data_IF_460972732552
#
_entry.id   IF_460972732552
#
_cell.length_a   1.000
_cell.length_b   1.000
_cell.length_c   1.000
_cell.angle_alpha   90.00
_cell.angle_beta   90.00
_cell.angle_gamma   90.00
#
_symmetry.space_group_name_H-M   'P 1'
#
loop_
_entity.id
_entity.type
_entity.pdbx_description
1 polymer ?
#
# COMPACT_ATOMS: atom_id res chain seq x y z
N UNK A 1 39.71 15.87 3.74
CA UNK A 1 38.97 14.63 2.81
C UNK A 1 37.81 14.42 3.12
N UNK A 2 37.01 14.79 3.18
CA UNK A 2 35.42 14.33 3.80
C UNK A 2 35.38 12.47 2.57
N UNK A 3 35.49 11.82 3.18
CA UNK A 3 35.00 10.17 2.33
C UNK A 3 33.58 10.58 2.90
N UNK A 4 32.87 11.02 1.62
CA UNK A 4 31.46 11.25 1.41
C UNK A 4 31.07 9.52 1.40
N UNK A 5 30.71 8.75 2.90
CA UNK A 5 30.26 7.20 2.77
C UNK A 5 29.06 7.66 1.87
N UNK A 6 29.31 6.99 0.67
CA UNK A 6 28.10 6.83 -0.28
C UNK A 6 26.79 6.23 0.85
N UNK A 7 25.89 6.99 0.83
CA UNK A 7 24.58 6.36 1.56
C UNK A 7 24.15 5.16 0.65
N UNK A 8 24.29 4.03 1.14
CA UNK A 8 24.02 2.43 0.26
C UNK A 8 22.42 2.76 0.84
N UNK A 9 21.94 3.09 0.08
CA UNK A 9 19.74 3.29 0.29
C UNK A 9 19.69 1.61 0.45
N UNK A 10 18.74 1.66 1.65
CA UNK A 10 18.42 0.04 2.03
C UNK A 10 17.14 -0.18 2.40
N UNK A 11 16.36 -1.29 1.93
CA UNK A 11 15.36 -1.66 2.73
C UNK A 11 14.56 -2.77 3.42
N UNK A 12 14.08 -2.91 4.25
CA UNK A 12 13.40 -4.19 4.81
C UNK A 12 13.60 -5.49 4.27
N UNK A 13 13.75 -6.85 4.68
CA UNK A 13 13.95 -8.20 3.50
C UNK A 13 11.90 -7.81 3.27
N UNK A 14 11.27 -7.93 4.33
CA UNK A 14 9.58 -7.95 4.01
C UNK A 14 9.56 -7.22 2.91
N UNK A 15 10.08 -5.93 2.76
CA UNK A 15 9.72 -4.64 2.06
C UNK A 15 10.26 -5.08 0.33
N UNK A 16 11.90 -5.80 0.52
CA UNK A 16 12.01 -6.44 -0.64
C UNK A 16 11.36 -7.50 -1.24
N UNK A 17 10.94 -8.52 -0.57
CA UNK A 17 10.08 -9.47 -0.84
C UNK A 17 8.80 -9.25 -1.33
N UNK A 18 8.02 -8.49 -0.96
CA UNK A 18 6.79 -7.71 -1.88
C UNK A 18 7.17 -7.12 -3.24
N UNK A 19 8.13 -6.18 -3.23
CA UNK A 19 8.83 -5.45 -4.77
C UNK A 19 9.01 -5.97 -5.18
N UNK A 20 9.53 -7.71 -5.31
CA UNK A 20 9.79 -8.74 -6.04
C UNK A 20 8.98 -9.79 -6.15
N UNK A 21 7.81 -10.03 -5.82
CA UNK A 21 7.04 -10.98 -5.63
C UNK A 21 7.93 -12.41 -5.54
N UNK A 22 8.33 -12.44 -4.22
CA UNK A 22 8.98 -13.49 -3.70
C UNK A 22 8.56 -13.81 -2.42
N UNK A 23 8.77 -14.86 -1.37
CA UNK A 23 8.94 -15.21 -0.17
C UNK A 23 9.97 -14.38 0.39
N UNK A 24 10.06 -14.51 2.28
CA UNK A 24 10.58 -13.60 2.39
C UNK A 24 11.91 -14.81 2.65
N UNK A 25 11.77 -16.03 2.95
CA UNK A 25 12.62 -17.19 2.81
C UNK A 25 13.45 -17.51 2.14
N UNK A 26 12.57 -16.75 0.32
CA UNK A 26 13.73 -16.72 -0.96
C UNK A 26 15.08 -16.03 -0.21
N UNK A 27 14.57 -14.40 -0.19
CA UNK A 27 15.31 -13.30 0.47
C UNK A 27 16.07 -13.06 1.05
N UNK A 28 15.62 -14.17 2.69
CA UNK A 28 16.88 -14.63 3.67
C UNK A 28 17.88 -15.81 3.13
N UNK A 29 17.90 -16.50 1.99
CA UNK A 29 18.79 -17.38 1.51
C UNK A 29 19.54 -16.22 0.54
N UNK A 30 18.90 -15.32 -0.22
CA UNK A 30 19.98 -14.57 -0.96
C UNK A 30 20.70 -13.80 -0.67
N UNK A 31 20.78 -13.55 1.13
CA UNK A 31 21.24 -12.75 2.10
C UNK A 31 22.48 -13.80 2.30
N UNK A 32 22.22 -14.99 3.26
CA UNK A 32 23.28 -16.17 3.27
C UNK A 32 24.26 -16.44 1.92
N UNK A 33 23.57 -16.43 0.86
CA UNK A 33 24.50 -16.72 -0.05
C UNK A 33 25.42 -15.54 -1.10
N UNK A 34 24.97 -14.30 -0.14
CA UNK A 34 25.36 -13.17 -0.78
C UNK A 34 25.23 -12.54 -2.23
N UNK A 35 23.86 -12.95 -2.65
CA UNK A 35 23.51 -12.77 -4.16
C UNK A 35 22.80 -10.99 -3.97
N UNK A 36 22.39 -10.82 -2.23
CA UNK A 36 22.09 -9.74 -2.00
C UNK A 36 22.47 -9.05 -0.79
N UNK A 37 23.06 -8.04 -0.99
CA UNK A 37 24.04 -7.35 0.15
C UNK A 37 23.13 -6.99 1.37
N UNK A 38 23.57 -7.04 2.49
CA UNK A 38 23.17 -7.08 3.82
C UNK A 38 23.58 -5.92 4.02
N UNK A 39 22.76 -4.65 4.90
CA UNK A 39 23.49 -3.42 4.92
C UNK A 39 23.65 -3.19 6.85
N UNK A 40 24.37 -3.21 7.41
CA UNK A 40 24.17 -2.62 8.78
C UNK A 40 23.82 -1.33 8.89
N UNK A 41 23.13 -0.76 9.60
CA UNK A 41 22.47 -0.03 9.88
C UNK A 41 22.28 0.35 11.35
N UNK A 42 23.25 1.36 11.97
CA UNK A 42 23.66 1.28 13.31
C UNK A 42 21.92 1.82 14.15
N UNK A 43 21.95 0.82 15.27
CA UNK A 43 20.74 0.14 15.92
C UNK A 43 20.03 1.04 16.44
N UNK A 44 18.76 1.56 16.10
CA UNK A 44 17.42 2.43 16.61
C UNK A 44 16.53 1.48 16.10
N UNK A 45 16.27 0.78 15.20
CA UNK A 45 15.70 0.08 14.65
C UNK A 45 15.20 -1.50 14.70
N UNK A 46 14.57 -1.58 15.41
CA UNK A 46 14.08 -3.54 16.42
C UNK A 46 14.63 -4.07 15.17
N UNK A 47 15.26 -5.41 15.40
CA UNK A 47 15.90 -6.95 14.77
C UNK A 47 15.61 -7.11 12.82
N UNK A 48 15.24 -5.85 12.47
CA UNK A 48 15.16 -5.81 11.14
C UNK A 48 16.20 -5.73 10.57
N UNK A 49 16.81 -7.17 9.21
CA UNK A 49 17.38 -7.17 8.61
C UNK A 49 17.18 -6.16 7.59
N UNK A 50 18.23 -5.17 6.72
CA UNK A 50 18.21 -4.04 6.04
C UNK A 50 19.51 -4.78 4.76
N UNK A 51 18.80 -4.65 3.36
CA UNK A 51 19.23 -5.41 2.44
C UNK A 51 19.62 -3.88 1.33
N UNK A 52 20.57 -4.16 0.19
CA UNK A 52 21.14 -3.38 -0.58
C UNK A 52 19.69 -2.92 -1.54
N UNK A 53 19.35 -1.78 -1.56
CA UNK A 53 17.81 -1.49 -2.32
C UNK A 53 18.31 -1.76 -3.71
N UNK A 54 19.49 -0.88 -4.06
CA UNK A 54 20.38 -0.80 -5.65
C UNK A 54 20.05 -2.26 -5.79
N UNK A 55 20.75 -3.70 -5.59
CA UNK A 55 20.79 -4.43 -6.01
C UNK A 55 19.02 -5.30 -5.88
N UNK A 56 18.29 -4.61 -5.13
CA UNK A 56 17.06 -5.25 -5.17
C UNK A 56 16.20 -4.42 -6.71
N UNK A 57 16.91 -3.06 -6.62
CA UNK A 57 15.86 -2.34 -8.03
C UNK A 57 16.16 -2.98 -9.36
N UNK A 58 17.90 -3.72 -9.32
CA UNK A 58 18.32 -4.09 -10.27
C UNK A 58 17.46 -5.86 -11.14
N UNK A 59 17.06 -6.49 -9.74
CA UNK A 59 16.00 -7.27 -10.20
C UNK A 59 14.74 -6.88 -10.46
N UNK A 60 13.92 -5.64 -9.92
CA UNK A 60 12.68 -5.58 -10.04
C UNK A 60 12.42 -5.03 -11.41
N UNK A 61 13.90 -4.66 -12.25
CA UNK A 61 13.54 -3.79 -13.39
C UNK A 61 13.10 -2.39 -13.21
N UNK A 62 12.93 -1.72 -14.50
CA UNK A 62 12.56 -0.59 -14.79
C UNK A 62 11.64 -0.14 -14.05
N UNK A 63 11.38 0.60 -13.43
CA UNK A 63 10.08 1.78 -13.22
C UNK A 63 9.87 3.21 -13.38
N UNK A 64 9.07 4.04 -13.09
CA UNK A 64 8.27 4.75 -14.10
C UNK A 64 8.79 6.00 -13.12
N UNK A 65 8.55 5.69 -11.46
CA UNK A 65 8.26 6.50 -10.49
C UNK A 65 9.97 7.35 -10.66
N UNK A 66 10.17 8.93 -10.46
CA UNK A 66 10.99 9.33 -9.62
C UNK A 66 11.64 8.85 -8.65
N UNK A 67 12.65 8.99 -8.32
CA UNK A 67 13.34 9.02 -6.61
C UNK A 67 12.84 7.86 -6.09
N UNK A 68 12.14 6.53 -6.85
CA UNK A 68 11.84 5.15 -6.01
C UNK A 68 12.25 4.45 -5.16
N UNK A 69 13.96 4.74 -5.17
CA UNK A 69 14.60 4.00 -3.92
C UNK A 69 14.62 5.33 -3.09
N UNK A 70 14.05 6.45 -2.58
CA UNK A 70 13.58 7.21 -2.00
C UNK A 70 12.12 7.06 -1.41
N UNK A 71 11.35 6.62 -2.27
CA UNK A 71 10.04 6.75 -2.12
C UNK A 71 10.23 5.12 -1.06
N UNK A 72 10.85 4.11 -1.67
CA UNK A 72 10.70 2.86 -1.13
C UNK A 72 11.23 2.89 0.81
N UNK A 73 12.68 3.35 0.70
CA UNK A 73 13.21 4.13 2.18
C UNK A 73 11.90 4.69 2.84
N UNK A 74 11.56 5.45 2.41
CA UNK A 74 10.40 6.12 3.12
C UNK A 74 9.23 5.28 3.82
N UNK A 75 8.87 4.43 2.94
CA UNK A 75 7.77 3.44 2.96
C UNK A 75 7.64 2.61 3.92
N UNK A 76 9.37 1.61 3.76
CA UNK A 76 9.72 0.93 4.53
C UNK A 76 10.34 1.42 5.85
N UNK A 77 10.13 3.00 6.37
CA UNK A 77 10.29 3.71 7.24
C UNK A 77 9.23 3.87 8.10
N UNK A 78 8.15 3.92 7.49
CA UNK A 78 6.71 3.51 7.98
C UNK A 78 5.71 4.78 7.86
N UNK A 79 6.49 5.69 6.87
CA UNK A 79 5.53 7.10 6.47
C UNK A 79 4.02 6.42 5.97
N UNK A 80 3.23 6.44 6.86
CA UNK A 80 1.65 6.54 5.85
C UNK A 80 1.49 6.93 4.25
N UNK A 81 1.89 8.36 4.40
CA UNK A 81 1.68 8.84 2.93
C UNK A 81 2.90 8.30 1.62
N UNK A 82 4.35 8.36 2.21
CA UNK A 82 4.99 7.42 1.52
C UNK A 82 4.82 6.30 1.37
N UNK A 83 3.78 5.47 2.36
CA UNK A 83 3.62 3.60 2.27
C UNK A 83 2.35 4.02 0.74
N UNK A 84 1.49 4.97 0.99
CA UNK A 84 0.51 5.20 0.09
C UNK A 84 0.54 5.63 -1.33
N UNK A 85 1.78 6.51 -1.50
CA UNK A 85 2.31 6.76 -2.50
C UNK A 85 3.26 5.58 -3.36
N UNK A 86 3.90 4.90 -2.59
CA UNK A 86 4.32 3.39 -3.34
C UNK A 86 3.49 2.27 -3.93
N UNK A 87 2.41 2.63 -3.07
CA UNK A 87 1.33 1.73 -3.26
C UNK A 87 0.96 1.76 -4.72
N UNK A 88 0.50 3.31 -4.87
CA UNK A 88 -0.09 4.12 -6.05
C UNK A 88 1.33 3.82 -7.49
N UNK A 89 2.48 3.92 -7.33
CA UNK A 89 3.58 3.53 -7.85
C UNK A 89 3.41 1.94 -8.39
N UNK A 90 3.12 1.22 -7.68
CA UNK A 90 3.28 -0.16 -7.76
C UNK A 90 1.67 -0.80 -8.76
N UNK A 91 0.65 0.26 -8.19
CA UNK A 91 -0.04 -0.18 -9.00
C UNK A 91 -0.07 0.20 -10.66
N UNK A 92 0.80 1.09 -10.69
CA UNK A 92 1.09 1.78 -12.16
C UNK A 92 2.14 0.61 -13.05
N UNK A 93 3.10 0.31 -12.07
CA UNK A 93 4.06 -0.70 -12.17
C UNK A 93 3.53 -2.29 -12.71
N UNK A 94 2.01 -2.56 -12.81
CA UNK A 94 1.32 -3.72 -12.48
C UNK A 94 1.61 -4.75 -11.52
N UNK A 95 1.95 -3.97 -10.12
CA UNK A 95 2.24 -4.66 -9.08
C UNK A 95 1.15 -4.52 -8.25
N UNK A 96 -0.20 -5.09 -8.49
CA UNK A 96 -0.93 -4.93 -7.48
C UNK A 96 -0.74 -5.59 -5.79
N UNK A 97 -0.54 -6.68 -6.07
CA UNK A 97 -0.64 -7.43 -4.60
C UNK A 97 0.25 -6.57 -3.57
N UNK A 98 1.46 -6.58 -4.57
CA UNK A 98 2.52 -5.44 -3.50
C UNK A 98 2.00 -4.02 -2.87
N UNK A 99 1.11 -3.24 -4.05
CA UNK A 99 0.46 -2.06 -3.66
C UNK A 99 -0.36 -2.49 -2.39
N UNK A 100 -1.55 -3.26 -2.41
CA UNK A 100 -2.31 -3.96 -1.80
C UNK A 100 -1.88 -4.03 -0.27
N UNK A 101 -0.17 -4.63 -0.09
CA UNK A 101 0.16 -4.57 1.04
C UNK A 101 0.19 -3.47 1.39
N UNK A 102 1.10 -2.72 0.97
CA UNK A 102 1.29 -0.93 1.40
C UNK A 102 0.53 0.30 2.25
N UNK A 103 -0.67 -0.67 1.06
CA UNK A 103 -1.69 0.21 2.00
C UNK A 103 -2.74 -0.26 2.94
N UNK A 104 -2.62 -2.07 3.14
CA UNK A 104 -2.79 -2.22 4.06
C UNK A 104 -1.54 -1.83 5.68
N UNK A 105 -0.80 -1.17 5.03
CA UNK A 105 0.66 -0.80 6.13
C UNK A 105 -0.21 0.87 6.23
N UNK A 106 0.00 1.94 5.48
CA UNK A 106 -0.75 2.76 5.58
C UNK A 106 -2.46 2.84 6.43
N UNK A 107 -3.38 2.06 6.38
CA UNK A 107 -4.39 2.01 6.45
C UNK A 107 -4.42 1.51 7.64
N UNK A 108 -3.24 0.75 8.30
CA UNK A 108 -3.01 0.54 9.73
C UNK A 108 -2.62 1.59 10.74
N UNK A 109 -2.26 2.74 9.90
CA UNK A 109 -2.10 4.42 10.57
C UNK A 109 -2.95 5.09 10.31
N UNK A 110 -4.42 4.58 10.01
CA UNK A 110 -5.59 5.57 10.17
C UNK A 110 -5.38 6.65 8.83
N UNK A 111 -4.44 6.12 7.72
CA UNK A 111 -4.47 7.07 6.61
C UNK A 111 -5.77 7.19 5.76
N UNK A 112 -6.05 8.09 5.32
CA UNK A 112 -7.86 8.14 4.94
C UNK A 112 -7.67 7.72 3.34
N UNK A 113 -6.70 7.87 2.75
CA UNK A 113 -6.06 7.76 1.47
C UNK A 113 -5.56 6.35 0.84
N UNK A 114 -5.20 5.54 1.59
CA UNK A 114 -4.74 4.45 2.04
C UNK A 114 -6.34 3.54 1.95
N UNK A 115 -7.20 4.01 2.76
CA UNK A 115 -8.39 3.29 3.04
C UNK A 115 -9.24 3.88 1.69
N UNK A 116 -9.10 4.35 1.21
CA UNK A 116 -9.69 4.79 0.09
C UNK A 116 -9.57 3.71 -1.00
N UNK A 117 -8.11 3.60 -1.46
CA UNK A 117 -7.18 3.00 -2.03
C UNK A 117 -7.17 1.44 -1.86
N UNK A 118 -7.91 0.83 -0.58
CA UNK A 118 -8.19 -0.68 -0.03
C UNK A 118 -9.57 -0.58 -0.57
N UNK A 119 -10.72 -0.17 -0.43
CA UNK A 119 -11.72 0.11 -0.91
C UNK A 119 -12.04 0.14 -2.77
N UNK A 120 -11.03 0.46 -3.42
CA UNK A 120 -11.45 0.33 -5.47
C UNK A 120 -10.67 -0.90 -5.26
N UNK A 121 -9.20 -1.61 -4.38
CA UNK A 121 -8.76 -2.52 -4.43
C UNK A 121 -10.19 -4.08 -4.21
N UNK A 122 -10.46 -4.14 -3.37
CA UNK A 122 -11.68 -5.08 -2.85
C UNK A 122 -12.52 -4.86 -3.76
N UNK A 123 -13.22 -3.64 -4.21
CA UNK A 123 -14.43 -3.57 -5.32
C UNK A 123 -14.10 -4.09 -6.49
N UNK A 124 -12.90 -3.58 -6.95
CA UNK A 124 -12.02 -4.07 -8.25
C UNK A 124 -12.03 -5.15 -8.40
N UNK A 125 -11.05 -5.64 -7.43
CA UNK A 125 -10.14 -7.06 -7.51
C UNK A 125 -8.67 -6.91 -7.80
N UNK A 126 -8.20 -5.58 -7.54
CA UNK A 126 -7.08 -5.37 -7.60
C UNK A 126 -6.11 -5.96 -6.79
N UNK A 127 -5.09 -6.93 -7.07
CA UNK A 127 -4.04 -7.55 -6.18
C UNK A 127 -4.54 -7.98 -5.34
N UNK A 128 -6.24 -8.26 -4.74
CA UNK A 128 -6.65 -9.06 -3.54
C UNK A 128 -8.08 -9.72 -4.44
N UNK A 129 -8.69 -10.67 -3.85
CA UNK A 129 -10.13 -11.03 -4.06
C UNK A 129 -10.95 -9.80 -3.82
N UNK A 130 -11.66 -10.04 -4.98
CA UNK A 130 -13.10 -9.18 -4.70
C UNK A 130 -13.72 -9.26 -3.55
N UNK A 131 -14.22 -8.09 -2.76
CA UNK A 131 -14.88 -8.03 -1.41
C UNK A 131 -15.69 -7.19 -1.44
N UNK A 132 -17.12 -7.02 -1.60
CA UNK A 132 -17.84 -5.94 -1.52
C UNK A 132 -17.98 -5.40 -0.24
N UNK A 133 -18.61 -6.56 0.87
CA UNK A 133 -18.48 -6.05 2.29
C UNK A 133 -17.00 -5.60 2.70
N UNK A 134 -15.89 -6.36 2.74
CA UNK A 134 -14.80 -5.11 2.71
C UNK A 134 -14.76 -3.68 2.09
N UNK A 135 -14.97 -4.10 0.93
CA UNK A 135 -14.87 -2.56 -0.04
C UNK A 135 -15.57 -1.16 0.73
N UNK A 136 -16.88 -2.04 1.09
CA UNK A 136 -17.59 -1.07 1.86
C UNK A 136 -17.28 -0.52 3.10
N UNK A 137 -16.42 -1.54 4.09
CA UNK A 137 -16.18 -1.54 5.36
C UNK A 137 -14.89 0.03 5.40
N UNK A 138 -13.76 -0.26 4.23
CA UNK A 138 -13.07 0.28 4.07
C UNK A 138 -13.51 1.91 3.86
N UNK A 139 -14.21 2.01 2.54
CA UNK A 139 -15.14 3.23 2.28
C UNK A 139 -15.10 4.49 3.31
N UNK A 140 -16.14 3.47 4.06
CA UNK A 140 -16.97 3.79 5.37
C UNK A 140 -15.89 4.78 6.42
N UNK A 141 -14.80 3.77 6.92
CA UNK A 141 -13.12 3.96 7.45
C UNK A 141 -12.99 5.55 7.27
N UNK A 142 -13.16 5.15 5.69
CA UNK A 142 -12.05 6.28 5.07
C UNK A 142 -13.13 7.96 5.42
N UNK A 143 -14.08 7.32 4.84
CA UNK A 143 -14.67 8.88 4.94
C UNK A 143 -15.30 8.89 6.61
N UNK A 144 -14.87 8.73 7.51
CA UNK A 144 -14.65 8.74 9.09
C UNK A 144 -13.75 9.18 9.34
N UNK A 145 -12.81 9.51 8.81
CA UNK A 145 -11.24 9.88 8.55
C UNK A 145 -11.07 11.13 7.80
N UNK A 146 -12.08 11.35 7.44
CA UNK A 146 -12.20 12.83 6.47
C UNK A 146 -11.92 12.66 5.54
N UNK A 147 -11.77 11.31 4.66
CA UNK A 147 -11.49 11.18 3.48
C UNK A 147 -12.78 11.92 2.17
N UNK A 148 -12.30 13.11 1.95
CA UNK A 148 -13.60 13.68 1.12
C UNK A 148 -14.09 13.22 0.37
N UNK A 149 -13.81 12.24 -0.43
CA UNK A 149 -14.08 11.32 -1.90
C UNK A 149 -15.16 10.38 -1.66
N UNK A 150 -14.19 9.77 -0.15
CA UNK A 150 -15.19 8.68 0.38
C UNK A 150 -16.92 9.00 1.47
N UNK A 151 -16.55 10.64 1.66
CA UNK A 151 -17.53 11.26 2.48
C UNK A 151 -18.97 11.51 1.29
N UNK A 152 -18.17 12.34 0.17
CA UNK A 152 -19.19 11.93 -0.96
C UNK A 152 -19.64 10.89 -1.73
N UNK A 153 -19.14 9.98 -1.94
CA UNK A 153 -19.36 8.48 -2.11
C UNK A 153 -20.71 7.76 -1.06
N UNK A 154 -20.08 7.87 0.19
CA UNK A 154 -21.32 7.18 1.16
C UNK A 154 -22.60 8.24 1.65
N UNK A 155 -22.23 9.53 1.54
CA UNK A 155 -23.63 10.22 1.24
C UNK A 155 -24.54 10.06 0.33
N UNK A 156 -24.05 10.01 -1.45
CA UNK A 156 -24.46 9.34 -2.22
C UNK A 156 -25.25 7.84 -2.09
N UNK A 157 -24.68 6.91 -1.34
CA UNK A 157 -25.15 5.84 -1.28
C UNK A 157 -26.82 5.69 -0.49
N UNK A 158 -26.35 6.82 0.90
CA UNK A 158 -27.38 7.04 1.91
C UNK A 158 -28.54 7.93 1.25
N UNK A 159 -28.19 8.68 0.65
CA UNK A 159 -29.19 9.67 -0.25
C UNK A 159 -30.35 8.46 -1.33
N UNK A 160 -29.75 7.58 -2.05
CA UNK A 160 -30.36 6.32 -2.87
C UNK A 160 -31.56 6.03 -1.69
N UNK A 161 -30.71 4.73 -0.55
CA UNK A 161 -31.46 4.36 0.47
C UNK A 161 -32.66 4.92 0.83
N UNK A 162 -32.37 6.30 1.08
CA UNK A 162 -33.91 7.14 1.57
C UNK A 162 -34.56 7.11 0.29
N UNK A 163 -34.25 6.95 -0.60
CA UNK A 163 -35.29 7.68 -2.09
C UNK A 163 -36.03 6.04 -2.35
N UNK A 164 -34.81 4.85 -2.18
CA UNK A 164 -35.68 3.89 -2.22
C UNK A 164 -37.09 3.52 -1.48
N UNK A 165 -36.35 4.03 -0.40
CA UNK A 165 -37.42 3.83 0.67
C UNK A 165 -38.78 4.59 0.51
N UNK A 166 -38.64 5.81 0.00
CA UNK A 166 -40.11 6.25 -0.12
C UNK A 166 -40.40 5.89 -1.23
N UNK A 167 -40.20 5.96 -2.21
CA UNK A 167 -40.55 5.04 -3.91
C UNK A 167 -41.34 3.82 -2.98
N UNK A 168 -40.64 2.88 -2.39
CA UNK A 168 -41.32 1.63 -2.32
C UNK A 168 -42.36 1.84 -0.95
N UNK A 169 -42.56 3.23 0.00
CA UNK A 169 -43.34 3.60 0.71
C UNK A 169 -44.64 3.94 -0.09
N UNK A 170 -44.50 4.82 -1.30
CA UNK A 170 -45.52 5.29 -2.20
C UNK A 170 -45.85 4.27 -3.09
N UNK A 171 -45.64 3.71 -3.72
CA UNK A 171 -46.14 2.05 -3.94
C UNK A 171 -46.60 1.33 -3.47
N UNK A 172 -46.82 1.09 -2.03
CA UNK A 172 -47.59 0.27 -1.28
C UNK A 172 -48.64 0.89 -0.54
N UNK A 173 -48.69 2.01 -0.82
CA UNK A 173 -50.20 2.90 -0.51
C UNK A 173 -51.04 2.96 -1.50
N UNK A 174 -50.83 2.91 -2.91
CA UNK A 174 -51.74 3.40 -3.84
C UNK A 174 -52.26 1.52 -4.56
N UNK A 175 -52.25 0.71 -4.28
CA UNK A 175 -52.62 -0.73 -3.90
C UNK A 175 -53.59 -1.23 -3.20
#
# INVERSE_FOLDING_TARGET
MTETTERICACSVPTAALLLDRSERTLQRWCEDGTLQVVHRDARRGSRQLVNLAQVLEFFGPHSAPDFAALIEAADTGHAEAETDLGLALLQEGKAVAAVAFFQRAARQDHPEAMHWLYRCYREGLGIERDENLAMMWLHKAAAQGHVIAQAQTSALRDLAVQQLASGAAARQAG
#
